data_IF_971490197940
#
_entry.id   IF_971490197940
#
_cell.length_a   1.000
_cell.length_b   1.000
_cell.length_c   1.000
_cell.angle_alpha   90.00
_cell.angle_beta   90.00
_cell.angle_gamma   90.00
#
_symmetry.space_group_name_H-M   'P 1'
#
loop_
_entity.id
_entity.type
_entity.pdbx_description
1 polymer ?
#
# COMPACT_ATOMS: atom_id res chain seq x y z
N UNK A 1 6.97 55.01 -65.31
CA UNK A 1 7.60 55.78 -64.14
C UNK A 1 7.06 55.02 -62.86
N UNK A 2 8.11 54.67 -62.16
CA UNK A 2 8.04 54.40 -60.14
C UNK A 2 7.34 55.15 -59.78
N UNK A 3 6.25 54.02 -58.69
CA UNK A 3 6.07 54.75 -57.58
C UNK A 3 5.32 53.10 -56.82
N UNK A 4 6.30 52.93 -55.70
CA UNK A 4 5.84 51.91 -54.91
C UNK A 4 5.28 52.66 -53.66
N UNK A 5 4.00 51.93 -52.66
CA UNK A 5 3.55 51.94 -51.70
C UNK A 5 3.30 51.18 -51.18
N UNK A 6 3.90 50.52 -50.26
CA UNK A 6 3.94 50.55 -48.72
C UNK A 6 3.10 49.21 -48.20
N UNK A 7 2.84 48.07 -47.97
CA UNK A 7 2.58 47.44 -47.07
C UNK A 7 2.37 47.51 -45.66
N UNK A 8 1.57 47.90 -44.90
CA UNK A 8 1.84 47.84 -43.46
C UNK A 8 0.98 46.46 -42.87
N UNK A 9 1.69 45.97 -41.93
CA UNK A 9 1.41 44.50 -41.55
C UNK A 9 -0.12 45.13 -40.03
N UNK A 10 -1.00 45.11 -40.80
CA UNK A 10 -2.22 44.70 -39.49
C UNK A 10 -2.03 43.67 -38.45
N UNK A 11 -1.39 43.88 -37.45
CA UNK A 11 -1.44 43.37 -35.96
C UNK A 11 -2.53 42.95 -35.86
N UNK A 12 -3.08 41.87 -36.10
CA UNK A 12 -4.55 40.95 -35.76
C UNK A 12 -3.89 40.72 -34.31
N UNK A 13 -4.73 41.00 -33.20
CA UNK A 13 -4.85 40.92 -31.76
C UNK A 13 -5.43 38.96 -32.01
N UNK A 14 -4.54 38.32 -31.51
CA UNK A 14 -5.03 37.04 -31.41
C UNK A 14 -5.42 36.91 -29.90
N UNK A 15 -6.90 37.38 -29.34
CA UNK A 15 -7.55 36.63 -27.93
C UNK A 15 -7.30 34.93 -27.76
N UNK A 16 -6.04 34.57 -27.29
CA UNK A 16 -6.27 33.38 -26.95
C UNK A 16 -6.88 32.90 -25.81
N UNK A 17 -7.95 32.49 -25.45
CA UNK A 17 -8.87 31.83 -24.62
C UNK A 17 -7.82 30.78 -23.88
N UNK A 18 -7.34 31.19 -22.71
CA UNK A 18 -6.44 30.09 -22.60
C UNK A 18 -7.93 29.39 -21.52
N UNK A 19 -8.69 28.42 -22.10
CA UNK A 19 -9.30 27.42 -21.41
C UNK A 19 -8.47 26.90 -20.41
N UNK A 20 -8.54 27.23 -19.24
CA UNK A 20 -8.22 26.52 -17.94
C UNK A 20 -8.53 24.95 -18.15
N UNK A 21 -7.81 23.92 -18.83
CA UNK A 21 -7.63 22.53 -18.26
C UNK A 21 -6.94 22.88 -16.82
N UNK A 22 -7.90 22.11 -15.94
CA UNK A 22 -7.54 22.09 -14.43
C UNK A 22 -7.14 20.87 -15.14
N UNK A 23 -5.58 20.47 -14.92
CA UNK A 23 -5.33 19.51 -14.76
C UNK A 23 -5.98 19.08 -13.44
N UNK A 24 -6.25 18.00 -13.94
CA UNK A 24 -7.42 16.75 -12.73
C UNK A 24 -5.65 16.05 -12.66
N UNK A 25 -4.52 16.57 -11.13
CA UNK A 25 -4.04 15.72 -10.61
C UNK A 25 -4.08 14.24 -11.05
N UNK A 26 -3.61 13.20 -11.02
CA UNK A 26 -4.07 12.06 -10.80
C UNK A 26 -4.83 11.96 -9.72
N UNK A 27 -5.88 10.77 -10.66
CA UNK A 27 -7.00 10.68 -9.03
C UNK A 27 -6.66 9.55 -8.22
N UNK A 28 -6.34 9.59 -7.29
CA UNK A 28 -5.86 8.50 -6.41
C UNK A 28 -6.98 7.58 -6.80
N UNK A 29 -6.42 5.99 -6.67
CA UNK A 29 -7.32 5.17 -6.69
C UNK A 29 -8.42 5.69 -5.08
N UNK A 30 -9.23 5.06 -5.39
CA UNK A 30 -10.59 4.91 -4.22
C UNK A 30 -9.84 4.18 -3.48
N UNK A 31 -9.20 4.33 -2.04
CA UNK A 31 -8.86 3.27 -1.07
C UNK A 31 -9.84 2.86 -0.04
N UNK A 32 -9.44 2.10 0.80
CA UNK A 32 -10.10 0.97 2.12
C UNK A 32 -9.49 1.02 3.17
N UNK A 33 -9.44 2.07 4.13
CA UNK A 33 -8.76 1.82 5.31
C UNK A 33 -8.97 0.67 6.15
N UNK A 34 -7.83 -0.79 6.19
CA UNK A 34 -7.92 -1.70 6.80
C UNK A 34 -7.67 -1.54 8.29
N UNK A 35 -6.92 -0.84 8.74
CA UNK A 35 -6.53 -0.40 9.90
C UNK A 35 -6.35 1.38 10.71
N UNK A 36 -6.17 1.38 11.56
CA UNK A 36 -5.20 2.73 12.24
C UNK A 36 -4.56 2.31 13.31
N UNK A 37 -3.64 3.36 13.35
CA UNK A 37 -2.60 3.08 14.58
C UNK A 37 -2.38 4.39 14.97
N UNK A 38 -1.60 4.09 16.22
CA UNK A 38 -0.96 5.20 16.71
C UNK A 38 0.21 4.89 17.52
N UNK A 39 1.65 5.41 16.85
CA UNK A 39 2.98 4.65 17.25
C UNK A 39 3.69 6.45 17.27
N UNK A 40 4.77 5.86 18.73
CA UNK A 40 5.34 7.27 19.26
C UNK A 40 4.70 8.58 19.03
N UNK A 41 3.46 8.76 18.84
CA UNK A 41 2.82 9.88 19.01
C UNK A 41 2.62 10.19 17.46
N UNK A 42 2.89 9.19 16.47
CA UNK A 42 2.59 9.61 15.01
C UNK A 42 1.33 8.54 14.80
N UNK A 43 0.10 9.24 14.27
CA UNK A 43 -0.76 8.48 13.54
C UNK A 43 -1.01 7.89 12.51
N UNK A 44 -1.14 6.38 12.01
CA UNK A 44 -0.82 6.35 10.53
C UNK A 44 -2.35 5.10 10.24
N UNK A 45 -2.20 4.61 9.26
CA UNK A 45 -2.72 3.77 8.73
C UNK A 45 -2.62 2.28 7.88
N UNK A 46 -2.90 1.48 7.58
CA UNK A 46 -3.04 0.13 6.70
C UNK A 46 -3.82 0.39 5.67
N UNK A 47 -4.04 1.22 4.43
CA UNK A 47 -4.67 0.99 3.44
C UNK A 47 -4.73 0.13 2.66
N UNK A 48 -5.60 -0.34 1.83
CA UNK A 48 -6.01 -1.26 0.65
C UNK A 48 -6.71 -0.84 -0.51
N UNK A 49 -5.68 -0.66 -1.77
CA UNK A 49 -6.49 -0.39 -3.06
C UNK A 49 -6.67 -1.20 -4.01
N UNK A 50 -7.10 -1.22 -5.58
CA UNK A 50 -6.77 -1.95 -6.42
C UNK A 50 -6.02 -0.75 -7.41
N UNK A 51 -5.01 -1.44 -8.06
CA UNK A 51 -4.31 -0.74 -9.18
C UNK A 51 -4.05 -1.76 -10.58
N UNK A 52 -3.37 -1.37 -11.04
CA UNK A 52 -3.04 -1.90 -12.59
C UNK A 52 -2.51 -3.23 -12.41
N UNK A 53 -1.63 -3.19 -11.28
CA UNK A 53 -0.57 -4.17 -11.15
C UNK A 53 -1.14 -4.88 -10.14
N UNK A 54 -2.57 -5.39 -9.68
CA UNK A 54 -3.56 -6.01 -8.55
C UNK A 54 -3.52 -5.16 -6.92
N UNK A 55 -3.93 -5.69 -6.48
CA UNK A 55 -4.03 -5.42 -4.48
C UNK A 55 -2.76 -4.65 -4.48
N UNK A 56 -3.05 -3.60 -3.68
CA UNK A 56 -1.97 -2.62 -3.15
C UNK A 56 -2.30 -2.28 -1.58
N UNK A 57 -1.35 -3.13 -0.46
CA UNK A 57 -1.56 -2.38 0.44
C UNK A 57 -0.40 -1.34 0.73
N UNK A 58 -0.48 -0.16 1.72
CA UNK A 58 0.37 0.69 1.85
C UNK A 58 -0.09 1.06 3.31
N UNK A 59 1.19 1.35 4.42
CA UNK A 59 1.38 2.26 5.30
C UNK A 59 1.38 3.11 5.50
N UNK A 60 0.57 4.29 5.63
CA UNK A 60 0.58 5.64 5.31
C UNK A 60 -0.34 6.84 6.42
N UNK A 61 -0.22 7.95 6.19
CA UNK A 61 -0.99 9.08 6.88
C UNK A 61 -2.32 8.78 6.91
N UNK A 62 -3.48 9.16 8.27
CA UNK A 62 -4.35 9.14 8.17
C UNK A 62 -5.01 9.77 7.10
N UNK A 63 -4.79 10.29 6.26
CA UNK A 63 -5.40 11.04 5.02
C UNK A 63 -5.28 10.30 3.63
N UNK A 64 -4.56 9.44 3.65
CA UNK A 64 -4.06 8.91 2.36
C UNK A 64 -2.87 9.02 1.56
N UNK A 65 -3.02 8.37 0.47
CA UNK A 65 -1.12 8.29 -0.04
C UNK A 65 -0.98 9.97 -0.28
N UNK A 66 0.14 10.21 -0.09
CA UNK A 66 0.52 11.93 -0.72
C UNK A 66 1.63 12.02 -0.93
N UNK A 67 1.45 11.55 -2.95
CA UNK A 67 2.86 11.79 -3.65
C UNK A 67 3.77 13.21 -2.93
N UNK A 68 5.44 12.31 -2.76
CA UNK A 68 5.74 13.28 -2.02
C UNK A 68 6.28 13.34 -0.54
N UNK A 69 5.84 12.96 0.62
CA UNK A 69 5.81 12.98 1.54
C UNK A 69 6.45 11.12 1.97
N UNK A 70 8.06 11.29 2.29
CA UNK A 70 8.43 10.09 2.62
C UNK A 70 8.59 9.08 4.18
N UNK A 71 7.13 8.55 4.32
CA UNK A 71 7.11 7.58 4.99
C UNK A 71 6.22 6.46 4.89
N UNK A 72 5.58 6.58 3.26
CA UNK A 72 4.98 5.00 2.36
C UNK A 72 5.50 4.24 2.08
N UNK A 73 5.60 3.16 3.01
CA UNK A 73 6.16 1.74 2.58
C UNK A 73 4.40 1.16 2.03
N UNK A 74 4.79 0.54 1.04
CA UNK A 74 3.81 -0.19 0.21
C UNK A 74 4.33 -1.47 -0.78
N UNK A 75 3.26 -2.13 -1.27
CA UNK A 75 3.54 -3.18 -2.60
C UNK A 75 2.09 -3.95 -3.03
N UNK A 76 1.97 -3.91 -4.00
CA UNK A 76 0.97 -4.14 -5.50
C UNK A 76 0.97 -5.70 -5.60
N UNK A 77 0.35 -6.35 -5.88
CA UNK A 77 0.34 -7.61 -7.28
C UNK A 77 1.05 -8.87 -6.15
N UNK A 78 0.72 -8.45 -4.71
CA UNK A 78 1.01 -10.17 -4.16
C UNK A 78 1.23 -11.02 -4.91
N UNK A 79 2.23 -11.43 -5.29
CA UNK A 79 2.34 -12.96 -6.31
C UNK A 79 2.95 -13.78 -5.30
N UNK A 80 2.41 -15.22 -5.79
CA UNK A 80 3.09 -16.48 -5.37
C UNK A 80 4.60 -16.72 -5.69
N UNK A 81 4.48 -16.12 -6.90
CA UNK A 81 5.96 -16.64 -7.73
C UNK A 81 7.04 -16.31 -7.16
N UNK A 82 6.95 -15.34 -6.31
CA UNK A 82 8.01 -14.92 -5.51
C UNK A 82 7.83 -14.79 -4.06
N UNK A 83 8.23 -16.13 -2.86
CA UNK A 83 8.13 -16.55 -2.05
C UNK A 83 9.00 -15.69 -0.74
N UNK A 84 9.98 -15.29 -1.37
CA UNK A 84 10.83 -14.17 -0.26
C UNK A 84 10.32 -13.03 -0.32
N UNK A 85 9.15 -12.36 -1.06
CA UNK A 85 9.17 -10.91 -1.39
C UNK A 85 7.92 -10.79 -1.62
N UNK A 86 6.62 -11.42 -2.45
CA UNK A 86 5.87 -11.26 -3.14
C UNK A 86 4.53 -11.46 -1.90
N UNK A 87 4.27 -12.29 -0.98
CA UNK A 87 2.99 -12.24 -0.43
C UNK A 87 2.90 -11.34 1.00
N UNK A 88 3.78 -10.23 1.16
CA UNK A 88 4.28 -9.31 2.39
C UNK A 88 4.94 -8.49 2.06
N UNK A 89 4.20 -7.27 2.59
CA UNK A 89 5.46 -6.36 2.44
C UNK A 89 5.89 -5.85 3.62
N UNK A 90 7.12 -4.97 4.14
CA UNK A 90 7.48 -4.19 5.36
C UNK A 90 7.53 -2.94 4.95
N UNK A 91 7.77 -2.25 6.13
CA UNK A 91 8.55 -1.16 6.22
C UNK A 91 8.77 -0.50 7.40
N UNK A 92 9.25 0.57 8.02
CA UNK A 92 9.77 1.20 9.52
C UNK A 92 8.04 1.52 9.90
N UNK A 93 8.24 1.20 11.09
CA UNK A 93 7.55 2.05 11.64
C UNK A 93 7.18 2.70 12.35
N UNK A 94 6.33 3.84 11.52
CA UNK A 94 6.10 5.09 11.57
C UNK A 94 6.42 5.71 12.86
N UNK A 95 7.16 6.86 12.62
CA UNK A 95 7.54 7.19 14.34
C UNK A 95 8.52 6.80 15.13
N UNK A 96 8.57 5.80 15.04
CA UNK A 96 10.06 5.14 15.51
C UNK A 96 11.54 5.66 15.56
N UNK A 97 12.32 5.13 16.33
CA UNK A 97 13.79 6.45 15.94
C UNK A 97 15.00 5.07 15.31
N UNK A 98 14.62 4.03 15.66
CA UNK A 98 15.15 2.63 14.72
C UNK A 98 14.44 1.38 15.63
N UNK A 99 15.09 0.29 13.88
CA UNK A 99 14.63 -1.41 14.38
C UNK A 99 13.18 -1.90 14.64
N UNK A 100 12.27 -0.93 14.62
CA UNK A 100 10.66 -1.43 14.81
C UNK A 100 10.33 -1.35 13.12
N UNK A 101 9.76 -2.39 12.81
CA UNK A 101 9.24 -2.71 11.32
C UNK A 101 8.21 -2.89 11.36
N UNK A 102 6.81 -2.75 10.31
CA UNK A 102 5.66 -3.19 10.44
C UNK A 102 5.95 -3.83 9.28
N UNK A 103 4.93 -5.08 9.24
CA UNK A 103 5.16 -6.72 8.44
C UNK A 103 3.29 -6.91 8.29
N UNK A 104 2.95 -6.82 7.03
CA UNK A 104 1.68 -6.95 6.47
C UNK A 104 1.69 -7.56 5.19
N UNK A 105 0.45 -8.51 4.67
CA UNK A 105 0.14 -9.19 3.73
C UNK A 105 -1.57 -9.29 3.83
N UNK A 106 -1.87 -10.06 2.18
CA UNK A 106 -2.99 -10.03 2.31
C UNK A 106 -2.95 -11.54 1.96
N UNK A 107 -4.23 -12.42 2.76
CA UNK A 107 -4.14 -14.54 2.95
C UNK A 107 -5.65 -14.63 2.23
N UNK A 108 -5.28 -15.53 2.37
CA UNK A 108 -6.82 -16.09 0.89
C UNK A 108 -8.13 -15.96 2.77
N UNK A 109 -9.38 -16.42 1.66
CA UNK A 109 -10.64 -16.31 2.49
C UNK A 109 -10.43 -17.03 3.86
N UNK A 110 -10.19 -18.72 3.91
CA UNK A 110 -10.02 -19.29 4.72
C UNK A 110 -8.50 -19.73 5.64
N UNK A 111 -7.84 -18.54 5.49
CA UNK A 111 -6.48 -18.36 6.55
C UNK A 111 -6.76 -17.53 7.64
N UNK A 112 -7.26 -17.68 8.62
CA UNK A 112 -7.54 -17.21 9.53
C UNK A 112 -6.57 -16.45 10.61
N UNK A 113 -5.37 -17.72 10.72
CA UNK A 113 -4.15 -16.69 11.27
C UNK A 113 -2.60 -16.98 9.89
N UNK A 114 -1.86 -16.52 10.35
CA UNK A 114 -0.03 -16.83 10.02
C UNK A 114 0.47 -17.05 10.77
N UNK A 115 1.49 -18.00 10.52
CA UNK A 115 2.81 -18.19 11.49
C UNK A 115 4.15 -17.22 10.84
N UNK A 116 4.42 -16.48 11.59
CA UNK A 116 6.08 -15.64 11.43
C UNK A 116 6.75 -15.93 11.57
N UNK A 117 6.92 -16.71 13.46
CA UNK A 117 8.05 -17.14 13.97
C UNK A 117 7.48 -18.49 14.34
N UNK A 118 8.48 -19.39 14.72
CA UNK A 118 8.32 -20.48 15.41
C UNK A 118 7.11 -21.06 16.75
N UNK A 119 6.65 -19.61 17.39
CA UNK A 119 5.95 -19.79 18.33
C UNK A 119 5.34 -18.48 18.25
N UNK A 120 5.22 -17.31 17.23
CA UNK A 120 4.82 -16.15 17.04
C UNK A 120 3.40 -16.36 15.31
N UNK A 121 2.33 -16.33 16.05
CA UNK A 121 0.70 -16.38 15.53
C UNK A 121 -0.05 -15.51 15.15
N UNK A 122 -0.22 -14.72 14.20
CA UNK A 122 -1.06 -13.40 14.00
C UNK A 122 -1.79 -13.84 13.61
N UNK A 123 -2.92 -13.09 13.67
CA UNK A 123 -4.71 -13.59 13.34
C UNK A 123 -5.10 -12.36 12.33
N UNK A 124 -5.66 -12.99 11.40
CA UNK A 124 -6.30 -12.41 10.18
C UNK A 124 -7.82 -11.76 10.66
N UNK A 125 -7.68 -10.59 9.43
CA UNK A 125 -9.23 -9.71 9.38
C UNK A 125 -9.48 -9.87 8.03
N UNK A 126 -10.64 -10.53 7.95
CA UNK A 126 -11.41 -10.40 6.40
C UNK A 126 -11.63 -8.96 5.79
N UNK A 127 -11.19 -8.61 4.59
CA UNK A 127 -11.06 -7.23 3.97
C UNK A 127 -12.43 -7.01 3.96
N UNK A 128 -12.77 -5.28 4.32
CA UNK A 128 -14.12 -4.73 4.48
C UNK A 128 -15.15 -5.92 3.09
N UNK A 129 -16.56 -6.64 3.10
CA UNK A 129 -17.46 -6.41 1.94
C UNK A 129 -17.86 -5.09 1.24
N UNK A 130 -17.92 -5.30 0.14
CA UNK A 130 -18.77 -4.10 -0.78
C UNK A 130 -17.48 -2.76 -1.00
N UNK A 131 -16.43 -3.37 -0.30
CA UNK A 131 -15.93 -2.51 -0.80
C UNK A 131 -14.50 -2.56 -2.23
N UNK A 132 -14.88 -3.25 -3.37
CA UNK A 132 -14.10 -3.68 -4.51
C UNK A 132 -12.91 -4.29 -3.88
N UNK A 133 -12.58 -4.63 -3.02
CA UNK A 133 -11.48 -5.35 -2.42
C UNK A 133 -11.49 -6.91 -3.16
N UNK A 134 -10.79 -7.61 -3.35
CA UNK A 134 -10.83 -9.31 -3.83
C UNK A 134 -11.18 -9.65 -2.75
N UNK A 135 -12.34 -10.88 -2.52
CA UNK A 135 -12.38 -11.81 -1.89
C UNK A 135 -11.09 -12.56 -0.59
N UNK A 136 -11.06 -11.98 0.57
CA UNK A 136 -9.56 -12.58 1.05
C UNK A 136 -9.36 -11.90 2.71
N UNK A 137 -8.57 -11.95 3.61
CA UNK A 137 -8.53 -10.99 4.31
C UNK A 137 -6.76 -10.52 4.47
N UNK A 138 -6.70 -9.69 5.66
CA UNK A 138 -5.35 -9.56 5.69
C UNK A 138 -5.12 -9.55 6.99
N UNK A 139 -3.46 -9.46 7.18
CA UNK A 139 -2.69 -9.54 8.71
C UNK A 139 -2.02 -8.62 8.35
N UNK A 140 -1.39 -8.15 9.95
CA UNK A 140 -0.67 -7.08 10.36
C UNK A 140 0.43 -7.17 11.51
N UNK A 141 1.15 -7.14 11.36
CA UNK A 141 1.94 -7.01 12.46
C UNK A 141 3.45 -5.60 13.19
N UNK A 142 3.41 -5.71 14.04
CA UNK A 142 4.35 -4.76 14.49
C UNK A 142 5.49 -5.37 15.05
N UNK A 143 6.79 -5.72 14.54
CA UNK A 143 7.93 -5.75 14.84
C UNK A 143 8.39 -5.28 16.04
N UNK A 144 8.70 -5.87 17.05
CA UNK A 144 9.08 -4.59 18.53
C UNK A 144 10.89 -4.86 17.73
N UNK A 145 11.64 -3.54 18.76
CA UNK A 145 12.94 -3.84 18.70
C UNK A 145 14.02 -4.71 19.16
N UNK A 146 14.70 -5.82 18.31
CA UNK A 146 14.80 -6.75 18.58
C UNK A 146 14.19 -8.38 18.35
N UNK A 147 13.21 -8.20 17.62
CA UNK A 147 12.57 -9.48 16.87
C UNK A 147 13.24 -9.49 16.00
N UNK A 148 12.81 -11.47 16.20
CA UNK A 148 12.39 -12.58 17.39
C UNK A 148 13.33 -12.43 18.45
N UNK A 149 12.82 -12.36 19.79
CA UNK A 149 13.09 -13.21 20.64
C UNK A 149 13.16 -14.06 20.88
N UNK A 150 13.84 -14.71 22.40
CA UNK A 150 13.96 -16.03 22.59
C UNK A 150 12.25 -16.43 22.49
N UNK A 151 11.05 -15.88 23.22
CA UNK A 151 9.67 -16.33 23.23
C UNK A 151 9.49 -16.82 22.07
N UNK A 152 9.84 -15.53 21.12
CA UNK A 152 9.01 -15.76 19.28
C UNK A 152 9.68 -17.12 18.79
N UNK A 153 10.63 -17.40 19.31
CA UNK A 153 11.44 -18.30 18.82
C UNK A 153 11.85 -18.08 17.06
N UNK A 154 12.10 -18.99 16.41
CA UNK A 154 12.95 -18.79 15.26
C UNK A 154 12.01 -18.09 13.88
N UNK A 155 12.40 -17.10 13.48
CA UNK A 155 12.19 -16.61 12.19
C UNK A 155 11.56 -17.52 11.14
N UNK A 156 10.42 -17.67 10.21
CA UNK A 156 10.15 -18.20 9.51
C UNK A 156 10.83 -17.55 8.06
N UNK A 157 11.54 -18.16 7.60
CA UNK A 157 11.87 -17.79 5.97
C UNK A 157 10.85 -17.39 5.29
N UNK A 158 9.47 -18.32 5.35
CA UNK A 158 8.48 -17.86 4.71
C UNK A 158 7.34 -17.86 6.02
N UNK A 159 6.36 -17.22 6.01
CA UNK A 159 5.25 -16.88 6.52
C UNK A 159 4.20 -18.15 6.07
N UNK A 160 3.85 -18.61 7.05
CA UNK A 160 2.67 -19.50 6.66
C UNK A 160 1.33 -19.47 6.81
N UNK A 161 -0.01 -19.47 6.09
CA UNK A 161 -1.42 -19.35 6.27
C UNK A 161 -1.53 -19.93 6.83
N UNK A 162 -2.32 -19.79 8.45
CA UNK A 162 -3.53 -21.56 8.67
C UNK A 162 -5.01 -21.37 8.77
N UNK A 163 -5.56 -22.15 8.59
CA UNK A 163 -6.59 -22.19 8.94
C UNK A 163 -7.27 -22.27 10.40
N UNK A 164 -8.89 -22.18 10.30
CA UNK A 164 -9.32 -21.85 11.60
C UNK A 164 -9.00 -23.38 12.72
N UNK A 165 -8.40 -24.37 12.22
CA UNK A 165 -7.57 -25.70 12.53
C UNK A 165 -6.60 -25.60 13.01
N UNK A 166 -5.49 -25.01 12.47
CA UNK A 166 -3.73 -24.48 12.57
C UNK A 166 -3.70 -25.16 11.26
N UNK A 167 -4.12 -25.92 10.40
CA UNK A 167 -3.47 -26.05 8.80
C UNK A 167 -2.77 -25.17 8.39
N UNK A 168 -2.18 -25.97 7.88
CA UNK A 168 -1.30 -24.75 6.24
C UNK A 168 -2.28 -24.60 5.70
N UNK A 169 -2.61 -23.24 4.80
CA UNK A 169 -2.94 -22.80 4.16
C UNK A 169 -2.21 -22.74 2.54
N UNK A 170 -2.27 -22.93 1.48
CA UNK A 170 -1.45 -22.37 -0.11
C UNK A 170 -2.18 -20.74 0.40
N UNK A 171 -0.81 -19.94 -0.28
CA UNK A 171 -1.17 -18.47 -0.42
C UNK A 171 -1.27 -18.38 -1.79
N UNK A 172 -2.53 -17.42 -2.18
CA UNK A 172 -2.56 -17.34 -3.76
C UNK A 172 -2.35 -15.82 -4.34
N UNK A 173 -2.71 -15.64 -5.50
CA UNK A 173 -2.44 -14.50 -5.92
C UNK A 173 -3.46 -13.45 -5.70
N UNK A 174 -2.75 -12.05 -5.73
CA UNK A 174 -4.44 -10.73 -4.96
C UNK A 174 -3.89 -9.73 -5.87
#
# INVERSE_FOLDING_TARGET
MRRLLTTGPVTLLVSAFLVGCSAKGPHLPDYVVLSKHVTHGVRWELDAYLSDDGLCLMVDGPKGPKVGEDWSSGACGFNRDHPSDGYWASGQEPGASQSASVVYGPLPDNATAIKVASHTVVKSVPFPHGSGLPTGRYWFFIEPPGWPNKADGTLLSTPQPLDKQGKKVAFKKF
#
